data_IF_264958378516
#
_entry.id   IF_264958378516
#
_cell.length_a   1.000
_cell.length_b   1.000
_cell.length_c   1.000
_cell.angle_alpha   90.00
_cell.angle_beta   90.00
_cell.angle_gamma   90.00
#
_symmetry.space_group_name_H-M   'P 1'
#
loop_
_entity.id
_entity.type
_entity.pdbx_description
1 polymer ?
#
# COMPACT_ATOMS: atom_id res chain seq x y z
N UNK A 1 -18.29 18.61 -21.47
CA UNK A 1 -18.71 18.28 -20.21
C UNK A 1 -19.59 16.86 -20.15
N UNK A 2 -18.68 15.76 -19.28
CA UNK A 2 -19.77 14.71 -19.81
C UNK A 2 -21.29 14.70 -19.06
N UNK A 3 -21.91 13.83 -19.60
CA UNK A 3 -23.45 14.29 -18.70
C UNK A 3 -23.24 13.62 -17.57
N UNK A 4 -23.61 14.19 -16.18
CA UNK A 4 -24.00 13.47 -15.32
C UNK A 4 -24.80 12.45 -14.79
N UNK A 5 -24.87 11.58 -13.91
CA UNK A 5 -26.31 11.09 -13.94
C UNK A 5 -26.66 12.09 -12.47
N UNK A 6 -28.11 12.17 -12.57
CA UNK A 6 -28.67 12.79 -11.63
C UNK A 6 -29.32 11.41 -10.94
N UNK A 7 -29.03 10.81 -9.37
CA UNK A 7 -29.11 9.45 -9.25
C UNK A 7 -30.02 10.12 -7.36
N UNK A 8 -31.42 9.50 -7.33
CA UNK A 8 -32.27 9.59 -6.44
C UNK A 8 -32.41 8.34 -5.91
N UNK A 9 -31.90 8.56 -4.67
CA UNK A 9 -32.34 6.83 -3.47
C UNK A 9 -33.12 7.97 -2.43
N UNK A 10 -34.31 6.97 -2.46
CA UNK A 10 -35.64 7.12 -1.31
C UNK A 10 -35.37 6.01 -0.79
N UNK A 11 -34.60 5.89 0.68
CA UNK A 11 -34.13 4.58 1.62
C UNK A 11 -34.93 4.22 2.87
N UNK A 12 -35.49 3.10 2.54
CA UNK A 12 -37.01 3.48 3.97
C UNK A 12 -35.93 1.77 4.49
N UNK A 13 -35.66 1.93 6.39
CA UNK A 13 -35.38 1.67 6.81
C UNK A 13 -36.42 0.74 7.82
N UNK A 14 -35.99 -1.06 7.88
CA UNK A 14 -36.95 -1.88 8.90
C UNK A 14 -36.69 -1.23 10.50
N UNK A 15 -35.87 -1.00 10.48
CA UNK A 15 -35.59 -0.33 12.27
C UNK A 15 -34.80 1.02 11.92
N UNK A 16 -35.53 1.69 12.67
CA UNK A 16 -35.26 3.12 13.04
C UNK A 16 -33.69 3.51 13.52
N UNK A 17 -33.55 2.52 14.44
CA UNK A 17 -31.80 1.92 15.16
C UNK A 17 -30.73 2.08 13.83
N UNK A 18 -30.99 1.50 12.48
CA UNK A 18 -29.61 1.63 11.77
C UNK A 18 -29.86 2.85 10.71
N UNK A 19 -30.44 4.04 11.40
CA UNK A 19 -30.02 5.40 11.02
C UNK A 19 -28.83 5.61 10.88
N UNK A 20 -28.01 5.61 12.28
CA UNK A 20 -26.59 6.14 12.08
C UNK A 20 -26.09 5.69 11.47
N UNK A 21 -26.31 4.11 11.20
CA UNK A 21 -25.36 3.56 10.57
C UNK A 21 -25.34 3.48 8.73
N UNK A 22 -26.80 3.81 8.68
CA UNK A 22 -26.94 4.54 7.19
C UNK A 22 -25.98 5.78 6.77
N UNK A 23 -26.25 7.07 8.35
CA UNK A 23 -25.46 8.25 7.86
C UNK A 23 -24.27 8.03 7.86
N UNK A 24 -23.78 6.66 8.56
CA UNK A 24 -22.29 7.13 8.46
C UNK A 24 -21.81 6.33 7.92
N UNK A 25 -22.28 5.53 6.55
CA UNK A 25 -22.03 5.05 5.96
C UNK A 25 -22.01 6.08 4.49
N UNK A 26 -23.10 6.95 4.39
CA UNK A 26 -22.86 8.02 3.56
C UNK A 26 -22.12 9.64 3.84
N UNK A 27 -22.02 9.51 5.36
CA UNK A 27 -20.93 10.72 5.10
C UNK A 27 -19.32 9.98 5.71
N UNK A 28 -18.91 8.75 5.47
CA UNK A 28 -17.96 8.12 5.87
C UNK A 28 -17.34 9.00 7.04
N UNK A 29 -17.73 9.41 8.32
CA UNK A 29 -17.35 9.79 9.67
C UNK A 29 -16.84 9.21 10.14
N UNK A 30 -16.11 7.62 9.62
CA UNK A 30 -14.72 6.43 10.50
C UNK A 30 -13.51 6.53 10.17
N UNK A 31 -13.14 7.41 9.44
CA UNK A 31 -11.87 7.83 8.70
C UNK A 31 -11.88 7.03 7.71
N UNK A 32 -10.21 6.69 7.89
CA UNK A 32 -9.95 5.86 6.61
C UNK A 32 -10.15 4.84 6.54
N UNK A 33 -11.10 3.99 5.46
CA UNK A 33 -11.47 2.67 5.05
C UNK A 33 -10.40 1.71 5.63
N UNK A 34 -10.28 0.57 6.12
CA UNK A 34 -9.17 -0.29 6.27
C UNK A 34 -8.48 -0.59 5.11
N UNK A 35 -9.71 -0.96 4.09
CA UNK A 35 -8.99 -1.54 2.60
C UNK A 35 -8.00 -0.32 2.19
N UNK A 36 -7.87 1.00 2.03
CA UNK A 36 -7.44 2.13 1.64
C UNK A 36 -5.95 1.76 2.68
N UNK A 37 -6.12 2.01 3.78
CA UNK A 37 -4.76 1.26 4.44
C UNK A 37 -4.08 0.09 3.99
N UNK A 38 -4.77 -0.87 3.79
CA UNK A 38 -3.87 -2.11 3.36
C UNK A 38 -3.31 -1.82 2.39
N UNK A 39 -4.15 -0.62 1.08
CA UNK A 39 -3.49 -0.72 -0.26
C UNK A 39 -2.16 0.03 -0.47
N UNK A 40 -2.07 0.90 0.66
CA UNK A 40 -1.21 1.99 1.05
C UNK A 40 0.27 0.94 1.38
N UNK A 41 -0.27 0.68 2.76
CA UNK A 41 0.80 -0.86 3.52
C UNK A 41 1.59 -1.84 1.97
N UNK A 42 0.80 -2.50 1.36
CA UNK A 42 0.89 -2.98 0.03
C UNK A 42 1.78 -2.49 -0.73
N UNK A 43 1.81 -1.02 -1.04
CA UNK A 43 2.48 -0.52 -2.00
C UNK A 43 3.87 -0.40 -1.39
N UNK A 44 3.97 0.19 0.03
CA UNK A 44 4.91 -0.15 0.79
C UNK A 44 6.00 -0.89 0.69
N UNK A 45 5.12 -1.86 0.96
CA UNK A 45 6.07 -3.40 0.93
C UNK A 45 6.18 -3.87 -0.56
N UNK A 46 5.18 -3.42 -1.34
CA UNK A 46 5.98 -3.50 -2.60
C UNK A 46 7.02 -3.33 -3.46
N UNK A 47 7.03 -1.85 -3.06
CA UNK A 47 8.00 -0.96 -3.49
C UNK A 47 9.34 -1.18 -2.56
N UNK A 48 9.60 -1.79 -1.22
CA UNK A 48 10.33 -2.15 -0.56
C UNK A 48 10.92 -3.28 -1.01
N UNK A 49 10.50 -4.34 -1.69
CA UNK A 49 10.52 -5.13 -2.26
C UNK A 49 11.39 -5.49 -3.40
N UNK A 50 10.98 -4.56 -4.48
CA UNK A 50 11.45 -3.86 -5.63
C UNK A 50 12.84 -2.92 -5.16
N UNK A 51 13.07 -2.36 -4.32
CA UNK A 51 14.33 -1.81 -3.94
C UNK A 51 15.39 -3.17 -3.12
N UNK A 52 15.03 -4.42 -3.29
CA UNK A 52 15.59 -5.45 -2.00
C UNK A 52 16.08 -4.84 -0.83
N UNK A 53 15.18 -4.00 -0.11
CA UNK A 53 14.97 -3.98 1.59
C UNK A 53 14.71 -5.04 2.16
N UNK A 54 13.47 -5.54 1.53
CA UNK A 54 12.79 -6.18 1.89
C UNK A 54 13.13 -8.13 0.83
N UNK A 55 13.38 -9.48 1.13
CA UNK A 55 13.37 -10.32 0.10
C UNK A 55 12.82 -11.64 0.78
N UNK A 56 12.36 -12.34 -0.24
CA UNK A 56 11.79 -13.43 0.25
C UNK A 56 12.77 -14.48 0.55
N UNK A 57 12.28 -15.15 2.14
CA UNK A 57 13.22 -16.16 2.66
C UNK A 57 13.03 -17.05 1.80
N UNK A 58 12.27 -17.57 1.50
CA UNK A 58 11.98 -18.94 0.07
C UNK A 58 12.09 -18.69 -1.95
N UNK A 59 12.35 -19.14 -2.52
CA UNK A 59 12.13 -19.05 -3.80
C UNK A 59 10.57 -18.37 -3.77
N UNK A 60 10.52 -17.15 -4.83
CA UNK A 60 8.96 -17.40 -5.15
C UNK A 60 9.12 -16.69 -6.44
N UNK A 61 8.29 -16.35 -7.49
CA UNK A 61 7.82 -15.71 -8.63
C UNK A 61 7.18 -15.02 -8.80
N UNK A 62 7.09 -13.64 -9.18
CA UNK A 62 5.68 -12.79 -9.25
C UNK A 62 6.14 -11.99 -10.38
N UNK A 63 5.29 -12.65 -11.67
CA UNK A 63 5.30 -12.49 -13.10
C UNK A 63 5.36 -11.34 -13.68
N UNK A 64 4.29 -10.45 -12.86
CA UNK A 64 3.56 -9.50 -13.41
C UNK A 64 4.51 -8.14 -13.25
N UNK A 65 5.69 -8.34 -12.09
CA UNK A 65 6.64 -7.34 -11.35
C UNK A 65 7.67 -8.79 -10.91
N UNK A 66 8.86 -9.01 -12.13
CA UNK A 66 9.81 -10.15 -12.03
C UNK A 66 10.75 -8.70 -10.54
N UNK A 67 10.92 -7.71 -10.60
CA UNK A 67 11.29 -6.97 -9.76
C UNK A 67 11.52 -7.42 -7.84
N UNK A 68 10.16 -7.22 -7.94
CA UNK A 68 9.94 -8.24 -6.59
C UNK A 68 10.41 -8.70 -5.95
N UNK A 69 11.13 -9.94 -6.99
CA UNK A 69 11.35 -10.80 -6.32
C UNK A 69 12.86 -11.29 -6.89
N UNK A 70 13.35 -10.43 -7.53
CA UNK A 70 14.35 -10.50 -8.54
C UNK A 70 15.94 -10.52 -8.10
N UNK A 71 15.91 -10.05 -6.60
CA UNK A 71 16.61 -9.38 -5.90
C UNK A 71 18.18 -10.37 -5.47
N UNK A 72 18.74 -11.41 -5.81
CA UNK A 72 19.48 -12.42 -5.82
C UNK A 72 18.59 -13.27 -5.35
N UNK A 73 20.19 -14.22 -4.23
CA UNK A 73 19.73 -15.53 -3.37
C UNK A 73 18.22 -14.79 -2.20
N UNK A 74 17.74 -15.27 -1.86
CA UNK A 74 16.64 -15.56 -0.78
C UNK A 74 17.11 -14.62 0.25
N UNK A 75 16.34 -14.01 0.82
CA UNK A 75 16.77 -13.17 2.10
C UNK A 75 17.15 -13.73 3.07
N UNK A 76 18.13 -13.26 4.50
CA UNK A 76 17.86 -14.14 5.57
C UNK A 76 16.07 -14.67 6.51
N UNK A 77 16.34 -15.28 7.29
CA UNK A 77 15.30 -15.63 7.97
C UNK A 77 15.02 -15.42 9.57
N UNK A 78 14.37 -13.52 8.92
CA UNK A 78 14.09 -12.71 9.70
C UNK A 78 12.72 -12.29 9.61
N UNK A 79 11.87 -12.07 11.31
CA UNK A 79 10.36 -11.48 10.70
C UNK A 79 9.65 -10.88 9.84
N UNK A 80 10.76 -9.53 9.33
CA UNK A 80 9.99 -8.85 8.26
C UNK A 80 10.34 -9.63 6.92
N UNK A 81 11.00 -10.41 6.96
CA UNK A 81 11.23 -10.78 5.60
C UNK A 81 10.36 -12.51 5.47
N UNK A 82 10.50 -12.86 6.42
CA UNK A 82 8.88 -14.13 6.26
C UNK A 82 7.76 -13.33 6.32
N UNK A 83 7.17 -12.02 6.97
CA UNK A 83 6.45 -11.42 7.20
C UNK A 83 5.73 -10.57 5.27
N UNK A 84 7.34 -10.37 4.55
CA UNK A 84 6.98 -10.08 3.27
C UNK A 84 6.98 -11.05 2.67
N UNK A 85 7.26 -12.17 2.74
CA UNK A 85 7.26 -13.95 2.19
C UNK A 85 5.67 -13.95 1.92
N UNK A 86 5.10 -13.88 2.88
CA UNK A 86 3.60 -14.06 3.18
C UNK A 86 3.04 -13.63 2.55
N UNK A 87 3.09 -11.68 2.41
CA UNK A 87 2.56 -11.24 1.46
C UNK A 87 2.37 -10.72 0.26
N UNK A 88 3.58 -11.98 -0.18
CA UNK A 88 3.80 -11.74 -1.76
C UNK A 88 3.08 -13.08 -2.27
N UNK A 89 3.19 -14.36 -1.37
CA UNK A 89 1.92 -15.25 -1.60
C UNK A 89 0.60 -14.83 -1.61
N UNK A 90 0.25 -14.03 -0.41
CA UNK A 90 -0.65 -13.62 -0.46
C UNK A 90 -1.36 -12.75 -1.35
N UNK A 91 -0.37 -11.89 -2.48
CA UNK A 91 -0.14 -11.10 -3.50
C UNK A 91 -0.42 -11.69 -5.31
N UNK A 92 0.04 -12.99 -4.80
CA UNK A 92 0.20 -14.23 -6.06
C UNK A 92 -1.39 -14.28 -5.91
N UNK A 93 -2.01 -14.70 -4.85
CA UNK A 93 -3.48 -15.55 -4.72
C UNK A 93 -4.24 -14.30 -5.51
N UNK A 94 -4.08 -12.95 -5.19
CA UNK A 94 -4.67 -12.11 -4.90
C UNK A 94 -6.47 -11.89 -4.54
N UNK A 95 -6.31 -12.06 -3.56
CA UNK A 95 -7.50 -12.69 -2.66
C UNK A 95 -8.59 -11.00 -2.60
N UNK A 96 -9.80 -10.99 -2.35
CA UNK A 96 -10.79 -9.93 -2.35
C UNK A 96 -10.19 -8.94 -0.51
N UNK A 97 -10.72 -7.94 -0.74
CA UNK A 97 -10.04 -6.76 0.67
C UNK A 97 -10.69 -6.82 1.86
N UNK A 98 -11.55 -8.20 2.21
CA UNK A 98 -12.03 -8.70 3.49
C UNK A 98 -11.43 -7.97 4.34
N UNK A 99 -12.25 -7.43 5.79
CA UNK A 99 -11.23 -6.85 6.68
C UNK A 99 -10.46 -7.71 7.44
N UNK A 100 -10.55 -9.32 7.55
CA UNK A 100 -9.15 -10.13 8.33
C UNK A 100 -8.01 -9.98 6.90
N UNK A 101 -8.50 -9.55 5.70
CA UNK A 101 -7.46 -9.84 4.50
C UNK A 101 -6.27 -8.58 5.06
N UNK A 102 -7.21 -7.59 4.95
CA UNK A 102 -6.70 -5.68 5.43
C UNK A 102 -6.03 -5.66 6.80
N UNK A 103 -6.59 -6.26 7.93
CA UNK A 103 -5.61 -6.71 9.31
C UNK A 103 -4.81 -7.33 9.12
N UNK A 104 -4.84 -8.55 8.15
CA UNK A 104 -3.21 -9.20 8.45
C UNK A 104 -2.32 -8.86 7.55
N UNK A 105 -2.61 -7.87 5.97
CA UNK A 105 -1.78 -7.28 5.79
C UNK A 105 -0.88 -5.95 6.84
N UNK A 106 -1.88 -5.27 7.49
CA UNK A 106 -1.69 -4.95 8.34
C UNK A 106 -0.36 -5.06 9.45
N UNK A 107 -0.35 -6.35 10.19
CA UNK A 107 0.36 -6.87 10.84
C UNK A 107 1.22 -7.37 10.29
N UNK A 108 1.63 -7.81 8.82
CA UNK A 108 3.04 -7.72 8.49
C UNK A 108 3.55 -6.45 8.21
N UNK A 109 2.91 -5.48 7.31
CA UNK A 109 3.38 -4.16 7.81
C UNK A 109 3.77 -3.98 8.93
N UNK A 110 3.69 -4.17 10.08
CA UNK A 110 3.88 -3.62 11.20
C UNK A 110 4.98 -4.31 12.13
N UNK A 111 5.37 -5.87 11.74
CA UNK A 111 6.73 -6.20 11.60
C UNK A 111 7.38 -5.90 10.74
N UNK A 112 7.62 -5.43 9.70
CA UNK A 112 8.58 -4.47 9.11
C UNK A 112 8.89 -3.51 9.97
N UNK A 113 7.73 -2.51 10.03
CA UNK A 113 8.14 -1.31 11.33
C UNK A 113 8.73 -1.51 12.33
N UNK A 114 8.55 -2.43 13.25
CA UNK A 114 8.93 -2.33 14.49
C UNK A 114 10.60 -2.43 13.95
N UNK A 115 11.52 -3.16 13.29
CA UNK A 115 12.30 -3.46 13.11
C UNK A 115 13.25 -2.77 11.81
N UNK A 116 12.21 -2.10 11.00
CA UNK A 116 12.87 -1.28 9.95
C UNK A 116 12.67 0.31 9.53
N UNK A 117 12.20 0.56 10.91
CA UNK A 117 12.26 1.95 11.11
C UNK A 117 13.30 3.24 10.43
N UNK A 118 14.20 2.78 10.21
CA UNK A 118 15.37 3.48 9.66
C UNK A 118 14.81 3.61 7.81
N UNK A 119 14.37 2.68 7.18
CA UNK A 119 13.75 3.20 6.00
C UNK A 119 12.55 3.63 5.42
N UNK A 120 11.91 4.47 6.26
CA UNK A 120 10.58 5.09 6.16
C UNK A 120 10.95 6.33 5.88
N UNK A 121 12.39 7.05 6.33
CA UNK A 121 12.38 8.60 5.39
C UNK A 121 13.48 8.22 4.04
N UNK A 122 13.01 8.80 2.78
CA UNK A 122 14.28 8.83 1.69
C UNK A 122 15.32 8.94 1.85
N UNK A 123 15.88 9.66 2.71
CA UNK A 123 17.38 10.22 2.77
C UNK A 123 18.07 8.85 3.33
N UNK A 124 17.21 7.99 3.93
CA UNK A 124 17.57 6.31 4.99
C UNK A 124 18.27 5.78 3.57
N UNK A 125 17.51 5.79 2.74
CA UNK A 125 17.85 4.93 1.32
C UNK A 125 19.50 5.22 0.65
N UNK A 126 19.64 4.03 0.48
CA UNK A 126 21.18 3.83 -0.43
C UNK A 126 20.84 4.99 -1.89
N UNK A 127 21.60 5.31 -2.59
CA UNK A 127 21.51 5.63 -3.92
C UNK A 127 21.05 4.39 -5.03
N UNK A 128 21.44 3.24 -4.68
CA UNK A 128 20.92 1.93 -5.62
C UNK A 128 19.73 2.52 -4.88
N UNK A 129 18.92 2.20 -3.95
CA UNK A 129 17.54 1.67 -3.67
C UNK A 129 17.07 2.85 -4.12
N UNK A 130 17.16 4.29 -4.24
CA UNK A 130 16.45 5.38 -4.35
C UNK A 130 17.21 5.36 -5.87
N UNK A 131 17.60 5.05 -6.99
CA UNK A 131 17.80 5.01 -8.04
C UNK A 131 16.54 3.75 -9.04
N UNK A 132 16.50 2.96 -7.95
CA UNK A 132 15.31 1.63 -8.31
C UNK A 132 13.66 2.08 -8.13
N UNK A 133 13.55 3.10 -7.02
CA UNK A 133 12.16 3.47 -6.27
C UNK A 133 11.94 4.93 -7.67
N UNK A 134 12.72 5.65 -7.77
CA UNK A 134 12.79 6.48 -8.35
C UNK A 134 11.93 6.41 -9.83
N UNK A 135 12.17 5.91 -10.68
CA UNK A 135 11.46 5.25 -11.67
C UNK A 135 9.79 4.60 -11.67
N UNK A 136 9.76 3.72 -10.31
CA UNK A 136 8.17 3.40 -10.32
C UNK A 136 7.68 4.45 -9.53
N UNK A 137 8.11 5.22 -8.39
CA UNK A 137 7.08 6.12 -8.05
C UNK A 137 7.03 7.07 -9.14
N UNK A 138 7.92 7.43 -10.26
CA UNK A 138 7.69 8.40 -11.38
C UNK A 138 6.42 8.24 -12.28
N UNK A 139 6.55 6.62 -12.15
CA UNK A 139 5.51 6.41 -13.44
C UNK A 139 4.26 5.87 -12.57
N UNK A 140 3.96 5.17 -11.38
CA UNK A 140 2.63 5.14 -10.69
C UNK A 140 2.41 6.25 -10.12
N UNK A 141 2.97 7.79 -9.55
CA UNK A 141 2.57 8.46 -8.84
C UNK A 141 1.07 9.40 -9.22
N UNK A 142 0.80 9.21 -10.38
CA UNK A 142 -0.77 9.48 -10.74
C UNK A 142 -1.85 8.68 -9.92
N UNK A 143 -1.69 7.09 -10.22
CA UNK A 143 -2.72 6.17 -9.97
C UNK A 143 -2.18 5.61 -8.56
N UNK A 144 -1.18 6.04 -7.74
CA UNK A 144 -1.14 6.04 -6.20
C UNK A 144 -1.61 7.35 -5.17
N UNK A 145 -1.21 8.37 -5.46
CA UNK A 145 -1.24 9.84 -5.07
C UNK A 145 -2.17 10.49 -5.99
N UNK A 146 -3.01 10.36 -6.78
CA UNK A 146 -3.10 11.51 -7.76
C UNK A 146 -2.49 12.94 -8.22
N UNK A 147 -0.68 12.38 -7.97
CA UNK A 147 -0.35 13.65 -8.62
C UNK A 147 0.61 13.44 -9.33
N UNK A 148 1.09 13.57 -10.16
CA UNK A 148 2.48 13.33 -10.99
C UNK A 148 3.72 13.86 -9.84
N UNK A 149 4.94 13.29 -9.86
CA UNK A 149 6.19 13.65 -9.50
C UNK A 149 7.11 14.28 -10.72
N UNK A 150 7.29 13.10 -11.91
CA UNK A 150 7.92 13.48 -12.79
C UNK A 150 9.54 13.16 -12.23
N UNK A 151 10.48 13.58 -13.01
CA UNK A 151 11.68 13.69 -12.85
C UNK A 151 12.34 13.98 -11.41
N UNK A 152 11.83 15.49 -10.91
CA UNK A 152 11.91 15.84 -9.56
C UNK A 152 12.40 14.90 -8.62
N UNK A 153 13.48 14.34 -8.47
CA UNK A 153 13.76 13.82 -6.56
C UNK A 153 12.94 14.07 -5.61
N UNK A 154 12.81 15.91 -5.04
CA UNK A 154 12.37 16.20 -3.98
C UNK A 154 11.07 15.53 -4.10
N UNK A 155 9.80 15.45 -5.45
CA UNK A 155 8.45 15.21 -5.65
C UNK A 155 8.35 13.16 -5.27
N UNK A 156 9.46 13.23 -5.88
CA UNK A 156 10.08 11.76 -5.48
C UNK A 156 9.91 10.94 -4.17
N UNK A 157 10.99 11.69 -3.66
CA UNK A 157 11.02 11.94 -2.18
C UNK A 157 9.79 11.96 -0.98
N UNK A 158 8.97 12.88 -1.58
CA UNK A 158 7.76 13.30 -1.20
C UNK A 158 6.71 12.09 -0.84
N UNK A 159 6.71 11.40 -2.31
CA UNK A 159 5.97 10.49 -2.42
C UNK A 159 6.13 9.20 -2.03
N UNK A 160 7.60 8.57 -1.86
CA UNK A 160 7.87 7.45 -0.80
C UNK A 160 7.30 7.61 0.06
N UNK A 161 7.47 8.72 1.17
CA UNK A 161 6.77 9.51 2.49
C UNK A 161 5.39 9.47 2.49
N UNK A 162 5.06 9.97 1.28
CA UNK A 162 3.31 10.11 1.50
C UNK A 162 2.45 8.80 1.12
N UNK A 163 3.26 7.73 0.55
CA UNK A 163 2.41 6.52 0.20
C UNK A 163 2.41 6.23 1.82
N UNK A 164 3.26 5.68 2.61
CA UNK A 164 2.90 5.69 3.99
C UNK A 164 1.81 6.25 5.09
N UNK A 165 1.23 7.22 4.30
CA UNK A 165 0.30 8.46 5.35
C UNK A 165 -1.02 8.53 4.06
N UNK A 166 -1.18 7.33 3.50
CA UNK A 166 -2.25 7.19 2.09
C UNK A 166 -3.75 8.33 2.73
N UNK A 167 -3.98 9.07 2.57
CA UNK A 167 -4.98 9.27 3.14
C UNK A 167 -5.47 9.53 4.64
N UNK A 168 -3.93 10.39 5.40
CA UNK A 168 -3.94 10.99 6.48
C UNK A 168 -4.89 12.99 6.42
N UNK A 169 -5.07 12.95 5.01
CA UNK A 169 -5.19 14.49 5.07
C UNK A 169 -6.28 14.28 4.19
N UNK A 170 -7.57 14.04 5.17
CA UNK A 170 -9.18 14.78 4.61
C UNK A 170 -8.87 15.99 5.28
#
# INVERSE_FOLDING_TARGET
MPNWCSNRLDITLHNAADMPALKHWIYADDGIPAWQTAIAQSLHLLLAGCAGILKPVRPLSFPPLPELTSYGETGPVSPENTAFTHWVEMLITAPDLTPSCCQQIHQWYQMWLSEGGVYHSWDSLTATQKARLSPLLSAGSFDWLNRFTGEDESRVATAWEDIQYLRGTG
#
